data_IF_267913117489
#
_entry.id   IF_267913117489
#
_cell.length_a   1.000
_cell.length_b   1.000
_cell.length_c   1.000
_cell.angle_alpha   90.00
_cell.angle_beta   90.00
_cell.angle_gamma   90.00
#
_symmetry.space_group_name_H-M   'P 1'
#
loop_
_entity.id
_entity.type
_entity.pdbx_description
1 polymer ?
#
# COMPACT_ATOMS: atom_id res chain seq x y z
N UNK A 1 32.21 35.83 -11.14
CA UNK A 1 32.17 34.94 -12.15
C UNK A 1 32.79 33.76 -10.98
N UNK A 2 33.70 34.01 -9.74
CA UNK A 2 34.16 33.12 -9.14
C UNK A 2 33.43 32.10 -8.13
N UNK A 3 32.73 33.65 -7.35
CA UNK A 3 31.88 32.95 -6.46
C UNK A 3 30.54 32.03 -6.99
N UNK A 4 30.07 32.43 -8.09
CA UNK A 4 28.78 31.30 -8.39
C UNK A 4 29.41 30.07 -8.88
N UNK A 5 30.61 29.90 -9.42
CA UNK A 5 31.44 28.75 -9.74
C UNK A 5 31.98 28.13 -7.99
N UNK A 6 31.76 28.82 -6.93
CA UNK A 6 32.43 28.11 -5.84
C UNK A 6 30.65 27.80 -5.24
N UNK A 7 29.54 28.45 -5.18
CA UNK A 7 28.43 28.27 -5.07
C UNK A 7 27.86 26.75 -5.94
N UNK A 8 28.11 26.56 -7.05
CA UNK A 8 27.83 25.60 -7.57
C UNK A 8 28.52 24.19 -7.45
N UNK A 9 29.56 24.52 -6.37
CA UNK A 9 30.51 23.41 -6.62
C UNK A 9 30.11 22.65 -4.88
N UNK A 10 29.33 23.31 -4.11
CA UNK A 10 29.03 23.16 -2.78
C UNK A 10 28.27 21.52 -2.25
N UNK A 11 28.95 20.94 -1.54
CA UNK A 11 27.72 19.13 -1.47
C UNK A 11 26.19 19.39 -1.86
N UNK A 12 25.74 20.64 -0.97
CA UNK A 12 24.04 20.58 -0.83
C UNK A 12 23.65 20.75 -2.60
N UNK A 13 24.03 21.59 -3.24
CA UNK A 13 23.74 22.22 -4.60
C UNK A 13 24.33 21.08 -5.30
N UNK A 14 25.17 20.02 -5.52
CA UNK A 14 25.52 18.76 -6.34
C UNK A 14 24.34 17.50 -5.82
N UNK A 15 23.78 17.89 -4.66
CA UNK A 15 22.83 17.38 -3.94
C UNK A 15 21.25 17.45 -5.14
N UNK A 16 20.91 18.68 -4.88
CA UNK A 16 19.66 19.23 -5.80
C UNK A 16 19.52 19.29 -7.05
N UNK A 17 20.75 19.32 -7.62
CA UNK A 17 20.91 19.40 -9.06
C UNK A 17 21.34 17.62 -9.30
N UNK A 18 21.47 16.73 -8.84
CA UNK A 18 21.54 15.28 -8.91
C UNK A 18 19.72 14.60 -8.80
N UNK A 19 19.14 15.29 -7.56
CA UNK A 19 17.57 14.99 -7.51
C UNK A 19 17.17 15.51 -8.36
N UNK A 20 17.17 16.77 -9.02
CA UNK A 20 16.32 17.28 -10.15
C UNK A 20 16.75 16.55 -11.78
N UNK A 21 17.75 15.84 -11.58
CA UNK A 21 18.05 15.11 -12.58
C UNK A 21 17.25 13.84 -12.33
N UNK A 22 17.44 13.13 -11.16
CA UNK A 22 16.69 11.91 -10.83
C UNK A 22 14.71 12.16 -11.51
N UNK A 23 14.26 12.99 -10.64
CA UNK A 23 12.76 13.72 -10.73
C UNK A 23 13.11 13.74 -12.34
N UNK A 24 13.62 14.33 -12.98
CA UNK A 24 13.66 14.64 -14.27
C UNK A 24 13.49 13.36 -15.24
N UNK A 25 14.78 12.49 -15.03
CA UNK A 25 14.56 11.01 -15.42
C UNK A 25 13.25 10.03 -15.35
N UNK A 26 12.94 10.30 -13.89
CA UNK A 26 11.68 9.71 -13.88
C UNK A 26 10.54 10.25 -14.18
N UNK A 27 10.46 11.13 -14.41
CA UNK A 27 9.29 11.75 -15.35
C UNK A 27 9.30 11.52 -17.14
N UNK A 28 10.31 11.63 -17.54
CA UNK A 28 11.00 11.09 -18.80
C UNK A 28 10.11 9.77 -18.93
N UNK A 29 10.76 8.95 -17.63
CA UNK A 29 10.40 8.05 -17.60
C UNK A 29 9.04 7.20 -17.08
N UNK A 30 7.59 8.29 -17.50
CA UNK A 30 6.71 7.95 -15.98
C UNK A 30 5.44 6.83 -16.90
N UNK A 31 5.28 6.36 -18.44
CA UNK A 31 4.64 5.42 -18.86
C UNK A 31 5.45 4.44 -18.35
N UNK A 32 6.93 4.29 -17.63
CA UNK A 32 7.09 2.73 -16.85
C UNK A 32 7.46 3.11 -15.40
N UNK A 33 6.76 3.89 -14.40
CA UNK A 33 6.75 3.97 -13.55
C UNK A 33 6.27 2.79 -12.67
N UNK A 34 5.26 2.42 -13.38
CA UNK A 34 4.11 1.53 -12.45
C UNK A 34 4.96 -0.11 -12.94
N UNK A 35 5.52 -0.30 -13.48
CA UNK A 35 6.75 -1.38 -13.84
C UNK A 35 8.29 -1.13 -13.17
N UNK A 36 8.14 0.03 -12.85
CA UNK A 36 9.72 -0.12 -12.19
C UNK A 36 9.03 -0.11 -10.71
N UNK A 37 7.86 0.33 -10.49
CA UNK A 37 7.28 0.68 -8.91
C UNK A 37 7.26 -0.83 -8.12
N UNK A 38 6.60 -1.81 -9.47
CA UNK A 38 6.05 -2.88 -9.10
C UNK A 38 7.28 -4.02 -9.02
N UNK A 39 8.68 -3.79 -9.75
CA UNK A 39 9.64 -4.73 -9.88
C UNK A 39 10.38 -4.44 -8.54
N UNK A 40 10.28 -2.94 -8.32
CA UNK A 40 11.21 -2.54 -6.99
C UNK A 40 10.62 -3.29 -5.74
N UNK A 41 9.22 -3.07 -5.29
CA UNK A 41 8.32 -3.52 -4.48
C UNK A 41 8.26 -5.04 -4.35
N UNK A 42 8.36 -5.54 -5.55
CA UNK A 42 8.14 -7.20 -5.15
C UNK A 42 9.79 -7.79 -5.22
N UNK A 43 10.96 -7.14 -5.59
CA UNK A 43 12.58 -7.37 -5.96
C UNK A 43 12.23 -6.87 -4.11
N UNK A 44 12.30 -5.92 -3.06
CA UNK A 44 12.71 -5.58 -2.12
C UNK A 44 11.97 -6.63 -0.72
N UNK A 45 10.72 -6.63 -1.22
CA UNK A 45 9.49 -7.88 -0.49
C UNK A 45 10.18 -9.05 -0.74
N UNK A 46 10.39 -9.83 -1.60
CA UNK A 46 10.84 -10.88 -1.97
C UNK A 46 12.39 -11.10 -1.48
N UNK A 47 13.37 -10.19 -1.76
CA UNK A 47 14.76 -10.31 -1.24
C UNK A 47 14.55 -10.56 0.53
N UNK A 48 13.98 -9.40 1.13
CA UNK A 48 13.54 -9.51 2.48
C UNK A 48 12.95 -11.04 2.60
N UNK A 49 12.16 -11.69 2.08
CA UNK A 49 10.94 -12.82 2.93
C UNK A 49 12.87 -13.60 2.32
N UNK A 50 13.50 -13.86 1.47
CA UNK A 50 14.41 -14.67 1.07
C UNK A 50 15.31 -14.82 2.48
N UNK A 51 16.14 -13.43 2.23
CA UNK A 51 16.97 -13.43 3.30
C UNK A 51 16.49 -14.15 4.84
N UNK A 52 15.29 -13.64 4.99
CA UNK A 52 14.46 -13.81 6.54
C UNK A 52 14.67 -15.80 6.64
N UNK A 53 14.50 -16.39 5.40
CA UNK A 53 13.59 -17.36 5.55
C UNK A 53 15.08 -18.86 4.83
N UNK A 54 15.58 -17.63 4.30
CA UNK A 54 17.12 -18.59 4.22
C UNK A 54 18.15 -18.71 5.21
N UNK A 55 17.76 -17.55 6.21
CA UNK A 55 18.84 -17.73 6.89
C UNK A 55 17.96 -18.56 8.29
N UNK A 56 16.85 -18.75 8.16
CA UNK A 56 16.11 -20.06 9.10
C UNK A 56 16.67 -21.43 8.64
N UNK A 57 16.56 -21.34 7.28
CA UNK A 57 16.52 -23.24 6.50
C UNK A 57 18.09 -23.22 6.75
N UNK A 58 18.91 -22.52 6.37
CA UNK A 58 20.58 -22.73 6.49
C UNK A 58 20.71 -23.08 7.70
N UNK A 59 20.04 -22.59 8.83
CA UNK A 59 20.60 -23.06 9.87
C UNK A 59 20.35 -24.69 10.36
N UNK A 60 19.35 -25.51 9.19
CA UNK A 60 18.89 -26.52 9.46
C UNK A 60 19.56 -27.65 8.50
N UNK A 61 19.36 -26.88 7.51
CA UNK A 61 20.13 -27.56 5.79
C UNK A 61 21.10 -26.63 5.02
N UNK A 62 22.11 -27.17 5.29
CA UNK A 62 23.23 -26.37 3.87
C UNK A 62 22.16 -26.31 2.80
N UNK A 63 21.93 -25.10 2.11
CA UNK A 63 21.49 -24.79 0.85
C UNK A 63 22.23 -23.69 -0.11
N UNK A 64 22.29 -24.60 -0.91
CA UNK A 64 22.63 -23.03 -1.55
C UNK A 64 21.70 -21.85 -2.08
N UNK A 65 22.20 -20.57 -1.62
CA UNK A 65 21.24 -19.61 -2.29
C UNK A 65 20.81 -19.15 -3.34
N UNK A 66 21.29 -19.70 -4.32
CA UNK A 66 20.78 -19.62 -5.53
C UNK A 66 19.45 -20.33 -6.00
N UNK A 67 19.59 -22.01 -5.38
CA UNK A 67 18.39 -22.81 -5.33
C UNK A 67 17.29 -22.57 -4.46
N UNK A 68 17.61 -21.58 -3.06
CA UNK A 68 16.38 -21.55 -1.91
C UNK A 68 15.84 -20.25 -3.04
N UNK A 69 16.34 -19.36 -3.39
CA UNK A 69 15.35 -17.95 -4.70
C UNK A 69 14.73 -18.63 -5.35
N UNK A 70 15.28 -19.89 -6.18
CA UNK A 70 14.67 -20.16 -7.54
C UNK A 70 13.12 -21.47 -6.69
N UNK A 71 13.45 -22.11 -5.36
CA UNK A 71 12.09 -22.35 -4.87
C UNK A 71 11.49 -21.39 -4.16
N UNK A 72 12.07 -20.46 -4.14
CA UNK A 72 10.71 -19.12 -3.41
C UNK A 72 9.74 -18.95 -4.91
N UNK A 73 10.67 -18.40 -5.89
CA UNK A 73 9.92 -17.81 -6.64
C UNK A 73 9.20 -19.10 -7.40
N UNK A 74 9.15 -19.67 -7.35
CA UNK A 74 8.54 -21.65 -8.02
C UNK A 74 7.30 -21.16 -7.19
N UNK A 75 7.64 -21.56 -5.82
CA UNK A 75 6.15 -21.39 -4.60
C UNK A 75 5.26 -20.15 -4.80
N UNK A 76 6.49 -18.57 -4.92
CA UNK A 76 5.31 -17.67 -5.41
C UNK A 76 4.69 -17.36 -6.38
N UNK A 77 5.24 -18.23 -7.89
CA UNK A 77 4.40 -18.50 -8.88
C UNK A 77 3.26 -19.22 -8.77
N UNK A 78 3.42 -20.47 -8.42
CA UNK A 78 2.24 -21.89 -7.89
C UNK A 78 1.15 -20.77 -7.32
N UNK A 79 1.40 -19.77 -6.03
CA UNK A 79 0.61 -19.05 -5.48
C UNK A 79 0.11 -18.18 -6.53
N UNK A 80 0.62 -17.44 -7.39
CA UNK A 80 0.10 -16.13 -8.31
C UNK A 80 -0.68 -17.35 -8.79
N UNK A 81 -0.19 -18.53 -9.73
CA UNK A 81 -0.96 -18.68 -10.84
C UNK A 81 -2.30 -19.45 -10.30
N UNK A 82 -2.30 -20.06 -9.16
CA UNK A 82 -3.39 -21.05 -8.57
C UNK A 82 -3.76 -19.71 -7.70
N UNK A 83 -3.78 -18.90 -7.39
CA UNK A 83 -5.02 -18.12 -6.77
C UNK A 83 -5.30 -17.08 -7.85
N UNK A 84 -4.63 -16.95 -8.92
CA UNK A 84 -5.26 -16.40 -10.14
C UNK A 84 -6.72 -17.25 -10.98
N UNK A 85 -6.33 -18.88 -10.65
CA UNK A 85 -7.62 -19.38 -11.15
C UNK A 85 -8.65 -19.80 -10.18
N UNK A 86 -8.32 -19.71 -9.02
CA UNK A 86 -8.97 -19.68 -8.18
C UNK A 86 -10.00 -18.67 -7.30
N UNK A 87 -9.29 -17.49 -7.23
CA UNK A 87 -9.48 -16.68 -6.40
C UNK A 87 -10.35 -15.21 -7.26
N UNK A 88 -9.38 -15.43 -8.93
CA UNK A 88 -10.13 -14.17 -9.39
C UNK A 88 -11.82 -14.41 -10.03
N UNK A 89 -12.14 -15.36 -10.21
CA UNK A 89 -13.82 -15.49 -10.13
C UNK A 89 -14.73 -15.18 -9.08
N UNK A 90 -13.38 -15.70 -7.96
CA UNK A 90 -14.50 -16.03 -6.73
C UNK A 90 -14.53 -14.19 -6.14
N UNK A 91 -13.90 -13.71 -6.35
CA UNK A 91 -13.40 -12.01 -6.22
C UNK A 91 -14.47 -11.51 -7.05
N UNK A 92 -14.23 -11.69 -8.19
CA UNK A 92 -15.49 -10.56 -9.07
C UNK A 92 -16.75 -10.53 -8.67
N UNK A 93 -17.29 -12.52 -8.08
CA UNK A 93 -18.54 -12.61 -8.06
C UNK A 93 -19.16 -12.12 -6.43
N UNK A 94 -17.80 -11.85 -5.67
CA UNK A 94 -18.39 -11.86 -4.09
C UNK A 94 -18.10 -10.08 -4.57
N UNK A 95 -17.11 -9.23 -5.18
CA UNK A 95 -17.51 -7.83 -5.04
C UNK A 95 -18.92 -7.17 -6.06
N UNK A 96 -19.09 -8.46 -7.04
CA UNK A 96 -20.98 -7.54 -7.45
C UNK A 96 -21.51 -8.28 -6.51
N UNK A 97 -21.85 -9.03 -5.35
CA UNK A 97 -22.66 -9.31 -4.47
C UNK A 97 -22.38 -8.23 -3.47
N UNK A 98 -21.27 -7.56 -3.28
CA UNK A 98 -20.74 -6.54 -2.13
C UNK A 98 -21.63 -5.10 -2.70
N UNK A 99 -21.52 -4.94 -3.74
CA UNK A 99 -22.28 -3.75 -4.71
C UNK A 99 -23.74 -3.73 -4.84
N UNK A 100 -24.17 -5.06 -4.83
CA UNK A 100 -25.70 -5.63 -4.88
C UNK A 100 -26.28 -5.35 -3.86
N UNK A 101 -25.47 -5.60 -2.40
CA UNK A 101 -26.02 -5.78 -1.67
C UNK A 101 -26.05 -4.02 -0.92
N UNK A 102 -24.84 -2.94 -1.50
CA UNK A 102 -25.23 -1.64 -1.51
C UNK A 102 -26.47 -1.02 -2.12
N UNK A 103 -26.61 -1.28 -3.46
CA UNK A 103 -27.40 -0.66 -4.09
C UNK A 103 -29.00 -1.22 -3.54
N UNK A 104 -28.99 -2.52 -3.58
CA UNK A 104 -30.26 -2.72 -2.59
C UNK A 104 -30.58 -2.56 -0.62
N UNK A 105 -29.41 -2.07 -0.22
CA UNK A 105 -29.66 -1.20 0.86
C UNK A 105 -29.90 0.34 0.72
N UNK A 106 -29.23 1.09 -0.40
CA UNK A 106 -30.21 2.15 -0.93
C UNK A 106 -31.23 2.46 -1.42
N UNK A 107 -31.97 0.94 -2.16
CA UNK A 107 -33.17 1.31 -2.95
C UNK A 107 -34.36 0.63 -1.42
N UNK A 108 -33.41 0.22 -0.58
CA UNK A 108 -34.66 -0.76 0.29
C UNK A 108 -35.35 0.58 1.27
N UNK A 109 -36.65 0.22 0.91
CA UNK A 109 -38.09 0.17 1.81
C UNK A 109 -37.34 0.82 3.72
N UNK A 110 -36.29 -0.24 3.44
CA UNK A 110 -35.70 -0.47 5.11
C UNK A 110 -34.83 0.96 5.75
N UNK A 111 -34.62 1.07 4.53
CA UNK A 111 -33.72 2.73 5.03
C UNK A 111 -34.72 4.20 4.71
N UNK A 112 -36.03 3.67 3.97
CA UNK A 112 -36.44 4.94 4.00
C UNK A 112 -37.85 4.72 5.19
N UNK A 113 -38.74 3.74 5.13
CA UNK A 113 -39.14 3.35 6.34
C UNK A 113 -39.15 3.03 7.72
N UNK A 114 -37.66 2.88 8.33
CA UNK A 114 -37.54 3.00 9.76
C UNK A 114 -37.83 4.43 10.63
N UNK A 115 -38.71 3.97 10.93
CA UNK A 115 -39.20 5.23 12.20
C UNK A 115 -38.06 5.92 12.75
N UNK A 116 -37.03 6.50 12.61
CA UNK A 116 -35.92 6.60 13.14
C UNK A 116 -36.58 8.26 14.07
N UNK A 117 -37.27 8.06 15.52
CA UNK A 117 -37.31 9.07 16.38
C UNK A 117 -36.42 10.09 16.51
N UNK A 118 -35.03 9.98 15.67
CA UNK A 118 -34.01 11.08 16.37
C UNK A 118 -33.89 12.01 14.70
N UNK A 119 -33.99 13.53 15.18
CA UNK A 119 -33.74 14.36 14.09
C UNK A 119 -32.51 14.62 12.92
N UNK A 120 -31.34 14.04 13.36
CA UNK A 120 -30.16 13.02 13.24
C UNK A 120 -30.01 12.23 12.00
N UNK A 121 -31.20 11.56 12.11
CA UNK A 121 -31.31 10.67 11.09
C UNK A 121 -31.65 11.05 9.38
N UNK A 122 -32.95 12.00 9.93
CA UNK A 122 -33.58 12.48 8.91
C UNK A 122 -32.55 13.80 7.90
N UNK A 123 -31.76 14.09 8.41
CA UNK A 123 -30.47 14.74 8.20
C UNK A 123 -29.44 14.29 7.19
N UNK A 124 -29.11 12.92 7.82
CA UNK A 124 -28.28 11.71 6.89
C UNK A 124 -28.95 11.45 5.87
N UNK A 125 -30.10 11.05 6.11
CA UNK A 125 -31.51 10.09 4.89
C UNK A 125 -31.23 12.00 3.59
N UNK A 126 -31.74 13.07 3.89
CA UNK A 126 -31.67 13.89 3.05
C UNK A 126 -30.45 14.55 2.50
N UNK A 127 -29.34 14.16 3.32
CA UNK A 127 -27.72 14.67 2.82
C UNK A 127 -27.63 13.07 1.94
N UNK A 128 -28.11 11.84 1.91
CA UNK A 128 -27.58 10.79 1.52
C UNK A 128 -28.30 10.43 0.14
N UNK A 129 -29.61 11.53 -0.02
CA UNK A 129 -30.22 11.17 -0.87
C UNK A 129 -29.85 12.25 -2.15
N UNK A 130 -29.13 13.42 -1.67
CA UNK A 130 -28.71 14.31 -2.60
C UNK A 130 -27.61 14.14 -3.24
N UNK A 131 -26.88 12.72 -2.61
CA UNK A 131 -25.63 11.98 -2.94
C UNK A 131 -25.69 10.92 -3.69
N UNK A 132 -25.82 11.23 -5.08
CA UNK A 132 -26.11 9.72 -6.25
C UNK A 132 -24.97 8.26 -5.87
N UNK A 133 -25.18 8.10 -4.14
CA UNK A 133 -23.96 7.01 -3.74
C UNK A 133 -24.41 6.07 -4.72
N UNK A 134 -25.45 5.44 -4.90
CA UNK A 134 -25.41 4.45 -6.31
C UNK A 134 -24.72 4.56 -7.47
N UNK A 135 -24.61 6.03 -7.87
CA UNK A 135 -23.62 5.97 -9.02
C UNK A 135 -22.27 6.40 -8.92
N UNK A 136 -21.86 6.67 -7.39
CA UNK A 136 -20.67 6.38 -7.24
C UNK A 136 -20.13 5.11 -6.92
N UNK A 137 -20.94 4.45 -6.54
CA UNK A 137 -20.78 2.79 -6.03
C UNK A 137 -20.55 2.41 -7.24
N UNK A 138 -21.39 2.16 -8.15
CA UNK A 138 -21.55 1.92 -9.29
C UNK A 138 -20.21 2.51 -9.99
N UNK A 139 -19.96 3.12 -10.64
CA UNK A 139 -18.81 3.96 -11.12
C UNK A 139 -17.68 3.64 -10.14
N UNK A 140 -17.07 3.26 -9.24
CA UNK A 140 -16.44 2.70 -8.06
C UNK A 140 -16.33 0.59 -8.44
N UNK A 141 -17.14 0.10 -8.68
CA UNK A 141 -17.59 -1.51 -9.56
C UNK A 141 -17.32 -0.88 -10.36
N UNK A 142 -17.85 -0.24 -11.77
CA UNK A 142 -17.31 -0.37 -13.06
C UNK A 142 -15.24 -0.16 -13.36
N UNK A 143 -15.59 0.91 -12.22
CA UNK A 143 -13.51 1.22 -12.16
C UNK A 143 -12.92 -0.50 -11.64
N UNK A 144 -13.63 -0.93 -10.70
CA UNK A 144 -13.17 -2.14 -10.43
C UNK A 144 -12.65 -3.41 -11.38
N UNK A 145 -14.31 -3.48 -12.62
CA UNK A 145 -14.19 -4.58 -13.19
C UNK A 145 -13.40 -4.47 -14.14
N UNK A 146 -13.35 -3.16 -15.12
CA UNK A 146 -12.60 -2.66 -15.52
C UNK A 146 -11.15 -2.94 -15.71
N UNK A 147 -10.56 -2.81 -14.39
CA UNK A 147 -9.43 -3.05 -14.01
C UNK A 147 -8.77 -4.24 -13.94
N UNK A 148 -10.08 -5.26 -13.17
CA UNK A 148 -9.99 -6.67 -13.54
C UNK A 148 -9.90 -7.17 -15.03
N UNK A 149 -10.58 -6.69 -15.51
CA UNK A 149 -11.01 -6.77 -17.18
C UNK A 149 -9.60 -6.36 -18.12
N UNK A 150 -8.72 -6.05 -17.46
CA UNK A 150 -7.17 -5.06 -18.07
C UNK A 150 -6.20 -6.17 -17.67
N UNK A 151 -6.81 -7.05 -17.25
CA UNK A 151 -5.57 -8.35 -16.68
C UNK A 151 -4.43 -8.69 -17.29
N UNK A 152 -5.08 -8.09 -18.68
CA UNK A 152 -3.78 -8.72 -19.89
C UNK A 152 -2.77 -7.55 -19.47
N UNK A 153 -2.88 -6.58 -19.40
CA UNK A 153 -2.26 -5.32 -19.34
C UNK A 153 -1.45 -5.47 -18.42
N UNK A 154 -2.23 -6.05 -16.86
CA UNK A 154 -1.62 -5.87 -15.87
C UNK A 154 -1.00 -7.03 -15.75
N UNK A 155 -1.50 -8.26 -16.10
CA UNK A 155 -0.84 -9.17 -16.40
C UNK A 155 0.45 -9.27 -17.04
N UNK A 156 0.33 -8.87 -17.90
CA UNK A 156 2.40 -8.66 -18.88
C UNK A 156 3.32 -7.97 -17.86
N UNK A 157 2.62 -6.69 -17.35
CA UNK A 157 3.59 -5.78 -16.70
C UNK A 157 4.30 -6.90 -15.08
N UNK A 158 2.70 -6.97 -14.75
CA UNK A 158 3.50 -8.46 -13.17
C UNK A 158 4.52 -9.16 -14.06
N UNK A 159 4.42 -10.33 -14.83
CA UNK A 159 5.13 -10.79 -15.55
C UNK A 159 6.40 -10.62 -15.31
N UNK A 160 7.00 -9.38 -16.53
CA UNK A 160 7.81 -8.89 -16.61
C UNK A 160 8.46 -8.06 -15.58
N UNK A 161 7.60 -8.07 -14.36
CA UNK A 161 8.53 -7.43 -13.38
C UNK A 161 8.95 -8.66 -12.43
N UNK A 162 7.96 -9.84 -12.38
CA UNK A 162 8.33 -11.03 -11.67
C UNK A 162 9.78 -11.57 -12.14
N UNK A 163 9.80 -11.86 -13.51
CA UNK A 163 10.90 -12.23 -14.08
C UNK A 163 11.99 -10.85 -13.96
N UNK A 164 12.31 -9.61 -14.07
CA UNK A 164 12.82 -8.67 -13.53
C UNK A 164 13.33 -9.17 -12.04
N UNK A 165 12.57 -9.33 -11.28
CA UNK A 165 13.03 -9.38 -9.60
C UNK A 165 13.61 -10.72 -9.49
N UNK A 166 13.08 -11.70 -10.24
CA UNK A 166 13.84 -13.09 -9.96
C UNK A 166 15.22 -13.05 -10.56
N UNK A 167 15.51 -12.18 -11.68
CA UNK A 167 16.91 -12.12 -12.60
C UNK A 167 17.96 -11.19 -11.50
N UNK A 168 17.10 -10.19 -11.04
CA UNK A 168 17.91 -9.35 -10.14
C UNK A 168 18.34 -10.00 -8.72
N UNK A 169 17.42 -10.84 -7.88
CA UNK A 169 17.43 -11.20 -6.85
C UNK A 169 18.57 -12.82 -6.73
N UNK A 170 18.58 -13.27 -8.32
CA UNK A 170 19.64 -14.19 -8.37
C UNK A 170 20.66 -14.06 -8.65
N UNK A 171 21.15 -12.70 -9.11
CA UNK A 171 22.18 -12.24 -9.85
C UNK A 171 22.71 -11.22 -8.83
N UNK A 172 22.20 -10.98 -7.80
CA UNK A 172 22.06 -9.42 -6.78
C UNK A 172 23.66 -9.06 -6.25
N UNK A 173 24.35 -10.26 -6.09
CA UNK A 173 25.79 -10.28 -5.91
C UNK A 173 26.49 -9.69 -7.07
N UNK A 174 26.23 -10.09 -8.28
CA UNK A 174 27.11 -9.88 -9.37
C UNK A 174 26.75 -8.82 -9.78
N UNK A 175 25.19 -8.07 -9.53
CA UNK A 175 24.90 -6.27 -9.92
C UNK A 175 25.27 -5.52 -9.16
N UNK A 176 25.23 -5.77 -8.07
CA UNK A 176 26.51 -4.54 -6.64
C UNK A 176 27.98 -4.37 -7.45
N UNK A 177 28.58 -5.85 -7.27
CA UNK A 177 29.47 -5.98 -7.93
C UNK A 177 29.77 -4.67 -8.98
N UNK A 178 29.31 -5.38 -10.06
CA UNK A 178 29.34 -4.50 -10.84
C UNK A 178 29.26 -2.96 -11.08
N UNK A 179 28.28 -2.41 -10.45
CA UNK A 179 27.46 -1.38 -10.23
C UNK A 179 28.16 -0.69 -9.55
N UNK A 180 28.83 -1.11 -8.22
CA UNK A 180 30.24 -0.08 -7.64
C UNK A 180 31.18 -0.02 -9.09
N UNK A 181 31.84 -0.56 -9.52
CA UNK A 181 32.68 -0.38 -10.85
C UNK A 181 32.26 1.24 -11.28
N UNK A 182 30.86 2.00 -11.02
CA UNK A 182 30.43 3.17 -11.43
C UNK A 182 31.24 3.83 -10.30
N UNK A 183 32.01 3.87 -9.20
CA UNK A 183 32.30 4.39 -8.22
C UNK A 183 33.46 5.17 -8.87
N UNK A 184 34.75 4.33 -9.32
CA UNK A 184 35.84 4.84 -10.10
C UNK A 184 35.92 5.10 -12.18
N UNK A 185 34.53 5.37 -12.26
CA UNK A 185 34.25 5.94 -13.50
C UNK A 185 34.25 7.58 -13.33
N UNK A 186 34.47 7.92 -14.94
CA UNK A 186 33.91 9.28 -15.24
C UNK A 186 32.60 9.74 -14.66
N UNK A 187 31.47 9.11 -14.25
CA UNK A 187 30.62 9.91 -13.61
C UNK A 187 30.54 9.37 -12.05
N UNK A 188 31.84 8.85 -11.80
CA UNK A 188 31.66 8.34 -10.24
C UNK A 188 31.16 9.51 -8.71
N UNK A 189 30.87 10.88 -8.96
CA UNK A 189 30.25 11.70 -8.46
C UNK A 189 28.93 11.20 -8.26
N UNK A 190 27.85 11.01 -9.49
CA UNK A 190 26.67 11.00 -9.44
C UNK A 190 26.42 9.61 -8.75
N UNK A 191 27.15 8.63 -9.14
CA UNK A 191 27.09 7.46 -8.70
C UNK A 191 27.24 7.40 -6.69
N UNK A 192 27.86 8.03 -6.24
CA UNK A 192 28.29 8.61 -5.16
C UNK A 192 26.97 9.06 -4.42
N UNK A 193 26.58 9.86 -5.14
CA UNK A 193 24.92 10.53 -4.53
C UNK A 193 23.53 9.54 -5.15
N UNK A 194 23.86 8.48 -5.98
CA UNK A 194 22.75 7.99 -6.57
C UNK A 194 22.57 6.73 -5.39
N UNK A 195 23.72 6.29 -4.92
CA UNK A 195 24.19 5.40 -3.51
C UNK A 195 23.62 6.01 -2.45
N UNK A 196 24.01 7.27 -2.03
CA UNK A 196 23.39 8.17 -1.14
C UNK A 196 21.50 7.97 -1.02
N UNK A 197 21.12 8.35 -2.09
CA UNK A 197 19.72 9.06 -2.41
C UNK A 197 19.32 7.01 -2.26
N UNK A 198 19.37 6.14 -2.46
CA UNK A 198 19.18 5.01 -3.01
C UNK A 198 19.30 3.80 -1.50
N UNK A 199 19.97 4.18 -0.31
CA UNK A 199 20.50 3.73 0.60
C UNK A 199 19.77 4.41 1.34
N UNK A 200 18.84 5.58 1.39
CA UNK A 200 17.75 6.37 2.49
C UNK A 200 17.02 6.10 1.85
N UNK A 201 16.18 5.82 0.41
CA UNK A 201 15.21 5.34 -0.08
C UNK A 201 14.60 3.82 0.28
N UNK A 202 16.02 2.91 0.52
CA UNK A 202 15.70 1.78 0.88
C UNK A 202 15.43 1.52 2.44
N UNK A 203 16.18 2.29 2.88
CA UNK A 203 15.84 2.54 4.45
C UNK A 203 14.27 3.48 5.06
N UNK A 204 14.18 4.22 4.38
CA UNK A 204 12.73 5.29 4.76
C UNK A 204 11.56 4.75 4.10
N UNK A 205 11.58 4.65 2.56
CA UNK A 205 10.53 3.70 1.52
C UNK A 205 10.50 2.23 1.60
N UNK A 206 11.24 1.49 1.29
CA UNK A 206 11.56 0.07 2.02
C UNK A 206 11.01 -0.03 3.13
N UNK A 207 11.19 0.05 3.97
CA UNK A 207 10.85 0.18 5.51
C UNK A 207 9.23 0.45 5.76
N UNK A 208 8.83 1.67 5.16
CA UNK A 208 7.57 1.47 5.42
C UNK A 208 6.73 0.87 4.97
N UNK A 209 7.04 0.64 3.23
CA UNK A 209 6.44 -0.24 2.41
C UNK A 209 6.58 -1.70 2.90
N UNK A 210 7.40 -2.54 3.46
CA UNK A 210 7.18 -3.65 4.01
C UNK A 210 6.54 -3.47 5.54
N UNK A 211 6.58 -2.77 6.32
CA UNK A 211 5.91 -2.52 7.67
C UNK A 211 3.98 -1.86 7.08
N UNK A 212 4.05 -1.36 6.11
CA UNK A 212 2.19 -1.82 5.42
C UNK A 212 1.51 -3.02 5.34
N UNK A 213 2.44 -3.33 4.47
CA UNK A 213 2.43 -4.89 3.60
C UNK A 213 2.42 -5.69 5.08
N UNK A 214 3.07 -5.77 5.49
CA UNK A 214 2.92 -6.97 7.54
C UNK A 214 1.99 -6.65 8.21
N UNK A 215 1.41 -5.17 7.96
CA UNK A 215 0.00 -4.23 8.76
C UNK A 215 -1.30 -4.54 7.89
N UNK A 216 -1.49 -4.99 6.93
CA UNK A 216 -2.21 -4.78 6.29
C UNK A 216 -2.48 -6.44 6.21
N UNK A 217 -1.73 -7.14 6.49
CA UNK A 217 -1.66 -8.84 6.69
C UNK A 217 -2.64 -8.67 7.98
N UNK A 218 -1.87 -8.46 8.98
CA UNK A 218 -2.30 -8.44 10.13
C UNK A 218 -3.88 -8.16 10.63
N UNK A 219 -4.20 -6.85 10.50
CA UNK A 219 -5.49 -6.27 10.35
C UNK A 219 -6.54 -7.25 9.23
N UNK A 220 -6.42 -7.51 8.07
CA UNK A 220 -6.98 -8.16 7.16
C UNK A 220 -7.17 -9.28 8.20
N UNK A 221 -6.95 -10.37 9.09
CA UNK A 221 -6.19 -11.49 9.36
C UNK A 221 -7.78 -11.20 10.75
N UNK A 222 -6.87 -10.18 11.32
CA UNK A 222 -7.93 -9.94 12.80
C UNK A 222 -9.60 -9.23 12.32
N UNK A 223 -9.46 -8.71 11.40
CA UNK A 223 -10.97 -7.90 11.04
C UNK A 223 -11.76 -9.41 10.24
N UNK A 224 -10.67 -10.24 9.67
CA UNK A 224 -11.85 -11.85 9.14
C UNK A 224 -12.22 -12.53 10.42
N UNK A 225 -11.15 -12.65 11.03
CA UNK A 225 -11.74 -13.25 12.15
C UNK A 225 -13.17 -12.67 13.29
N UNK A 226 -13.45 -11.64 13.08
CA UNK A 226 -14.10 -10.63 13.96
C UNK A 226 -15.34 -10.13 12.77
N UNK A 227 -15.24 -10.60 11.84
CA UNK A 227 -16.63 -10.35 10.89
C UNK A 227 -16.70 -11.80 10.84
N UNK A 228 -16.04 -13.14 10.78
CA UNK A 228 -16.41 -14.37 11.39
C UNK A 228 -17.57 -15.02 12.30
N UNK A 229 -17.14 -14.21 13.32
CA UNK A 229 -17.78 -14.37 14.47
C UNK A 229 -19.39 -13.37 15.16
N UNK A 230 -19.28 -12.18 13.62
CA UNK A 230 -20.52 -11.65 13.30
C UNK A 230 -21.49 -12.13 12.49
N UNK A 231 -21.15 -13.53 11.90
CA UNK A 231 -21.63 -13.82 11.16
C UNK A 231 -21.58 -13.28 9.56
N UNK A 232 -20.77 -12.66 9.15
CA UNK A 232 -20.84 -12.28 7.88
C UNK A 232 -20.51 -13.19 6.70
N UNK A 233 -21.22 -13.04 5.67
CA UNK A 233 -21.21 -13.97 4.45
C UNK A 233 -19.87 -13.12 3.90
N UNK A 234 -19.64 -14.12 2.77
CA UNK A 234 -18.66 -13.30 1.67
C UNK A 234 -17.14 -12.80 2.43
N UNK A 235 -17.07 -13.80 3.64
CA UNK A 235 -15.36 -13.58 4.37
C UNK A 235 -13.99 -13.56 3.53
N UNK A 236 -14.02 -14.33 2.39
CA UNK A 236 -12.92 -14.06 1.39
C UNK A 236 -12.74 -12.99 0.79
N UNK A 237 -14.03 -12.53 0.28
CA UNK A 237 -13.95 -11.45 -0.18
C UNK A 237 -13.46 -10.09 -0.20
N UNK A 238 -14.49 -9.75 1.54
CA UNK A 238 -14.21 -9.17 2.57
C UNK A 238 -12.90 -9.19 3.24
N UNK A 239 -12.14 -10.01 3.23
CA UNK A 239 -10.51 -10.52 3.55
C UNK A 239 -9.82 -9.71 2.25
N UNK A 240 -9.91 -10.26 1.04
CA UNK A 240 -9.22 -9.39 0.36
C UNK A 240 -9.60 -8.06 -0.18
N UNK A 241 -10.73 -7.38 0.16
CA UNK A 241 -10.66 -5.86 -0.01
C UNK A 241 -10.33 -5.39 1.13
N UNK A 242 -10.77 -5.80 2.38
CA UNK A 242 -9.72 -5.09 3.68
C UNK A 242 -8.63 -5.22 3.42
N UNK A 243 -7.43 -6.37 2.81
CA UNK A 243 -6.16 -6.44 2.96
C UNK A 243 -5.80 -5.60 1.53
N UNK A 244 -6.86 -5.31 0.66
CA UNK A 244 -6.57 -4.02 -0.46
C UNK A 244 -6.25 -2.32 -0.10
N UNK A 245 -7.43 -2.59 0.32
CA UNK A 245 -7.92 -1.07 1.35
C UNK A 245 -6.60 -0.59 2.23
N UNK A 246 -6.15 -2.10 2.60
CA UNK A 246 -5.27 -1.69 4.44
C UNK A 246 -3.92 -1.46 3.51
N UNK A 247 -3.61 -1.57 2.30
CA UNK A 247 -2.66 -1.09 1.82
C UNK A 247 -2.23 0.42 2.01
N UNK A 248 -3.27 1.03 1.78
CA UNK A 248 -3.54 2.42 1.65
C UNK A 248 -3.62 3.21 3.62
N UNK A 249 -2.80 3.68 4.08
CA UNK A 249 -2.31 4.30 5.00
C UNK A 249 -3.59 5.38 5.76
N UNK A 250 -4.63 5.15 6.53
CA UNK A 250 -5.54 6.11 7.38
C UNK A 250 -6.59 5.54 6.45
N UNK A 251 -6.74 6.06 4.92
CA UNK A 251 -7.99 6.01 4.28
C UNK A 251 -8.53 4.34 4.06
N UNK A 252 -7.51 3.33 3.77
CA UNK A 252 -8.28 2.10 4.10
C UNK A 252 -9.26 2.02 4.75
N UNK A 253 -8.82 2.28 6.20
CA UNK A 253 -9.88 1.50 7.02
C UNK A 253 -11.57 2.77 6.86
N UNK A 254 -11.18 3.87 6.61
CA UNK A 254 -12.33 4.81 6.16
C UNK A 254 -13.32 4.45 5.00
N UNK A 255 -12.49 3.37 4.06
CA UNK A 255 -12.72 3.58 2.77
C UNK A 255 -13.90 2.11 3.13
N UNK A 256 -13.31 1.08 3.82
CA UNK A 256 -13.23 -0.18 4.15
C UNK A 256 -14.98 -0.18 5.32
N UNK A 257 -14.91 0.54 5.72
CA UNK A 257 -16.40 1.10 6.69
C UNK A 257 -17.53 0.82 5.74
N UNK A 258 -17.51 1.60 4.47
CA UNK A 258 -18.48 1.64 3.84
C UNK A 258 -19.48 0.28 3.80
N UNK A 259 -18.56 0.06 2.91
CA UNK A 259 -19.18 -1.38 2.63
C UNK A 259 -19.44 -2.61 3.66
N UNK A 260 -18.72 -2.54 4.29
CA UNK A 260 -18.81 -2.93 6.13
C UNK A 260 -19.98 -3.23 6.74
N UNK A 261 -19.85 -1.67 6.97
CA UNK A 261 -21.56 -1.03 7.94
C UNK A 261 -22.84 -1.43 6.67
N UNK A 262 -22.65 -1.23 5.35
CA UNK A 262 -23.88 -1.37 4.50
C UNK A 262 -24.29 -2.80 4.26
N UNK A 263 -23.31 -4.21 4.50
CA UNK A 263 -23.66 -5.33 4.80
C UNK A 263 -24.19 -5.57 6.13
N UNK A 264 -23.28 -5.10 7.15
CA UNK A 264 -24.00 -4.78 8.49
C UNK A 264 -25.13 -4.83 8.60
N UNK A 265 -26.09 -3.75 8.29
CA UNK A 265 -27.30 -3.33 7.98
C UNK A 265 -27.87 -3.83 7.47
N UNK A 266 -27.98 -4.56 6.45
CA UNK A 266 -28.20 -5.60 5.94
C UNK A 266 -28.90 -7.20 6.80
N UNK A 267 -27.75 -7.43 7.27
CA UNK A 267 -28.27 -9.16 8.41
C UNK A 267 -28.22 -8.74 9.69
N UNK A 268 -28.23 -7.70 10.16
CA UNK A 268 -28.84 -7.21 11.25
C UNK A 268 -29.02 -6.09 11.43
N UNK A 269 -29.31 -5.15 11.10
CA UNK A 269 -29.34 -3.50 11.12
C UNK A 269 -28.37 -2.69 12.13
N UNK A 270 -29.14 -1.74 12.89
CA UNK A 270 -28.39 -0.73 13.36
C UNK A 270 -27.32 -1.19 14.59
N UNK A 271 -28.06 -2.58 15.02
CA UNK A 271 -26.50 -2.91 16.18
C UNK A 271 -25.98 -3.85 15.35
N UNK A 272 -25.86 -4.23 14.33
CA UNK A 272 -24.92 -4.72 13.73
C UNK A 272 -23.61 -3.92 13.16
N UNK A 273 -24.47 -2.90 12.55
CA UNK A 273 -23.43 -1.62 12.26
C UNK A 273 -22.44 -0.81 13.40
N UNK A 274 -23.41 -0.88 14.80
CA UNK A 274 -22.67 -0.41 15.60
C UNK A 274 -21.44 -1.64 16.10
N UNK A 275 -21.97 -2.88 16.12
CA UNK A 275 -21.09 -4.19 16.12
C UNK A 275 -19.87 -3.84 15.61
N UNK A 276 -19.85 -3.55 14.20
CA UNK A 276 -18.75 -3.51 13.08
C UNK A 276 -18.17 -2.15 13.22
N UNK A 277 -18.70 -1.01 13.89
CA UNK A 277 -17.72 0.40 13.98
C UNK A 277 -17.21 0.15 15.11
N UNK A 278 -17.65 -0.58 16.59
CA UNK A 278 -16.61 -0.87 17.41
C UNK A 278 -15.02 -1.89 17.03
N UNK A 279 -15.96 -2.72 16.26
CA UNK A 279 -14.59 -3.44 15.75
C UNK A 279 -13.76 -3.18 15.03
N UNK A 280 -13.79 -2.40 13.85
CA UNK A 280 -13.03 -1.63 13.36
C UNK A 280 -12.22 -0.42 14.36
N UNK A 281 -12.95 0.32 15.04
CA UNK A 281 -12.35 1.16 16.49
C UNK A 281 -10.99 0.32 16.78
N UNK A 282 -11.42 -0.56 17.20
CA UNK A 282 -10.59 -1.53 18.42
C UNK A 282 -9.24 -2.19 17.53
N UNK A 283 -9.83 -2.83 15.91
CA UNK A 283 -8.58 -3.30 15.27
C UNK A 283 -7.71 -1.67 14.54
N UNK A 284 -8.30 -0.45 14.41
CA UNK A 284 -7.61 0.85 14.06
C UNK A 284 -6.73 0.98 15.58
N UNK A 285 -7.06 1.13 16.42
CA UNK A 285 -6.20 0.94 17.91
C UNK A 285 -5.14 0.40 17.97
N UNK A 286 -5.40 -1.00 17.52
CA UNK A 286 -4.04 -2.00 17.47
C UNK A 286 -3.07 -1.77 16.63
N UNK A 287 -3.50 -1.50 15.20
CA UNK A 287 -3.15 -0.91 14.57
C UNK A 287 -1.96 0.38 14.63
N UNK A 288 -2.61 1.73 15.32
CA UNK A 288 -2.29 2.27 15.50
C UNK A 288 -1.34 2.93 17.03
N UNK A 289 -1.83 2.16 17.58
CA UNK A 289 -0.82 1.83 19.12
C UNK A 289 -0.07 0.64 19.45
N UNK A 290 -0.20 -0.45 18.57
CA UNK A 290 0.66 -1.52 18.31
C UNK A 290 1.19 -1.60 17.67
N UNK A 291 0.52 -2.18 16.35
CA UNK A 291 1.74 -2.11 15.15
C UNK A 291 2.37 -1.38 14.01
N UNK A 292 2.00 0.11 14.24
CA UNK A 292 2.56 0.73 14.01
C UNK A 292 4.11 1.57 14.31
N UNK A 293 3.91 1.18 16.26
CA UNK A 293 5.68 1.70 16.71
C UNK A 293 6.52 0.63 16.52
N UNK A 294 6.03 -0.82 16.78
CA UNK A 294 6.72 -2.35 16.62
C UNK A 294 7.49 -2.32 15.29
N UNK A 295 6.69 -1.92 14.35
CA UNK A 295 7.00 -2.09 12.75
C UNK A 295 7.44 -1.39 12.14
N UNK A 296 7.07 0.43 11.99
CA UNK A 296 7.77 1.69 11.37
C UNK A 296 8.58 2.47 12.28
N UNK A 297 8.91 2.10 13.64
CA UNK A 297 9.60 2.68 14.30
C UNK A 297 8.92 3.86 15.14
N UNK A 298 9.43 4.30 15.95
CA UNK A 298 8.84 5.55 16.74
C UNK A 298 9.03 6.80 15.65
N UNK A 299 9.51 6.67 14.94
CA UNK A 299 9.85 8.20 14.32
C UNK A 299 9.09 8.57 13.06
N UNK A 300 7.28 7.74 12.98
CA UNK A 300 7.08 7.42 11.69
C UNK A 300 5.64 7.97 12.10
N UNK A 301 5.15 9.24 12.84
CA UNK A 301 3.89 9.79 12.87
C UNK A 301 3.65 11.33 11.92
N UNK A 302 3.02 10.90 11.13
CA UNK A 302 2.72 12.00 10.19
C UNK A 302 1.98 12.91 11.35
N UNK A 303 1.57 13.91 11.06
CA UNK A 303 0.31 14.69 11.66
C UNK A 303 -0.96 14.28 10.35
N UNK A 304 -2.44 13.63 11.01
CA UNK A 304 -2.90 13.19 10.41
C UNK A 304 -3.36 14.07 8.80
N UNK A 305 -3.53 15.36 9.11
CA UNK A 305 -3.95 16.36 7.92
C UNK A 305 -2.48 16.34 6.68
N UNK A 306 -1.25 16.11 7.58
CA UNK A 306 -0.10 16.21 6.28
C UNK A 306 -0.32 14.87 5.69
N UNK A 307 -0.86 13.58 6.20
CA UNK A 307 -0.58 12.07 5.66
C UNK A 307 -2.20 12.18 4.82
N UNK A 308 -3.36 13.10 4.93
CA UNK A 308 -4.39 13.29 3.88
C UNK A 308 -3.81 14.30 2.71
N UNK A 309 -3.27 15.38 2.84
CA UNK A 309 -2.53 16.24 2.06
C UNK A 309 -1.67 15.43 0.84
N UNK A 310 -0.94 14.72 1.70
CA UNK A 310 0.15 13.55 0.71
C UNK A 310 -1.16 12.62 -0.06
N UNK A 311 -1.97 12.21 0.53
CA UNK A 311 -2.19 10.99 -0.20
C UNK A 311 -3.60 11.75 -1.59
N UNK A 312 -3.53 12.83 -1.29
CA UNK A 312 -4.63 13.62 -2.05
C UNK A 312 -4.04 14.13 -3.29
N UNK A 313 -2.78 14.64 -3.02
CA UNK A 313 -1.56 14.98 -3.93
C UNK A 313 -0.82 13.78 -4.39
N UNK A 314 -0.72 12.50 -4.31
CA UNK A 314 -0.39 11.28 -4.58
C UNK A 314 -0.93 10.37 -5.64
N UNK A 315 -2.39 10.72 -5.69
CA UNK A 315 -3.91 10.21 -5.86
C UNK A 315 -4.04 10.89 -7.08
N UNK A 316 -3.79 12.14 -7.11
CA UNK A 316 -3.31 13.42 -8.56
C UNK A 316 -2.42 12.68 -9.57
N UNK A 317 -1.30 12.50 -9.19
CA UNK A 317 0.11 12.35 -9.59
C UNK A 317 0.36 10.84 -10.25
N UNK A 318 0.07 9.89 -9.50
CA UNK A 318 0.01 8.84 -9.54
C UNK A 318 -0.68 7.72 -9.57
N UNK A 319 -2.18 8.01 -9.43
CA UNK A 319 -3.33 7.36 -9.21
C UNK A 319 -3.15 6.70 -8.06
N UNK A 320 -4.05 5.28 -8.21
CA UNK A 320 -4.08 4.27 -7.08
C UNK A 320 -3.28 4.22 -6.72
N UNK A 321 -1.89 4.05 -7.44
CA UNK A 321 -0.10 3.66 -6.86
C UNK A 321 0.46 4.95 -6.02
N UNK A 322 -0.25 6.08 -5.94
CA UNK A 322 -0.62 7.67 -5.22
C UNK A 322 -0.48 7.06 -3.58
N UNK A 323 -2.00 6.38 -3.90
CA UNK A 323 -2.64 6.31 -2.59
C UNK A 323 -1.90 5.07 -1.42
N UNK A 324 -1.40 4.09 -2.21
CA UNK A 324 -0.08 3.24 -1.35
C UNK A 324 1.60 3.78 -0.92
N UNK A 325 1.59 4.28 -2.01
CA UNK A 325 3.21 4.65 -1.93
C UNK A 325 3.22 5.85 -1.49
N UNK A 326 2.33 7.22 -1.60
CA UNK A 326 2.19 8.56 -1.26
C UNK A 326 2.80 8.77 0.02
N UNK A 327 2.85 8.21 0.78
CA UNK A 327 3.68 8.56 2.44
C UNK A 327 4.54 7.68 2.86
N UNK A 328 5.08 6.54 1.86
CA UNK A 328 6.26 5.94 2.02
C UNK A 328 7.29 6.91 1.43
N UNK A 329 6.78 7.71 -0.07
CA UNK A 329 7.58 8.84 -0.87
C UNK A 329 7.69 10.36 0.16
N UNK A 330 6.59 10.63 0.77
CA UNK A 330 6.91 11.81 1.47
C UNK A 330 7.92 11.45 2.70
N UNK A 331 7.48 10.70 3.49
CA UNK A 331 8.64 9.87 4.58
C UNK A 331 10.36 9.48 3.60
N UNK A 332 10.34 9.27 2.76
CA UNK A 332 11.82 9.42 1.79
C UNK A 332 12.27 11.01 2.06
N UNK A 333 11.38 11.62 1.22
CA UNK A 333 11.63 13.31 1.62
C UNK A 333 11.86 13.79 2.41
N UNK A 334 11.37 13.66 3.04
CA UNK A 334 11.23 14.05 5.04
C UNK A 334 12.75 13.73 5.42
N UNK A 335 13.21 11.99 5.35
CA UNK A 335 14.22 11.84 5.90
C UNK A 335 15.07 12.08 4.56
N UNK A 336 15.49 12.67 3.66
CA UNK A 336 16.10 13.28 2.70
C UNK A 336 16.95 14.75 3.19
N UNK A 337 15.75 15.51 3.28
CA UNK A 337 15.92 16.80 4.06
C UNK A 337 16.20 16.92 5.26
N UNK A 338 16.28 15.96 6.54
CA UNK A 338 16.72 15.72 7.72
C UNK A 338 15.67 16.67 8.32
N UNK A 339 14.64 16.21 7.90
CA UNK A 339 13.17 16.65 8.79
C UNK A 339 13.16 15.52 10.08
N UNK A 340 13.31 15.99 11.27
CA UNK A 340 13.04 14.81 12.32
C UNK A 340 11.48 14.69 12.57
N UNK A 341 10.93 13.83 12.29
CA UNK A 341 9.44 13.50 12.90
C UNK A 341 9.64 13.17 14.12
N UNK A 342 10.46 13.53 14.77
CA UNK A 342 10.61 12.73 16.44
C UNK A 342 9.81 13.88 17.36
N UNK A 343 8.41 13.45 17.64
CA UNK A 343 8.05 13.94 19.05
C UNK A 343 8.88 13.92 19.98
N UNK A 344 9.11 14.84 20.52
CA UNK A 344 10.24 15.20 21.52
C UNK A 344 8.71 14.91 22.93
N UNK A 345 9.37 14.16 23.94
CA UNK A 345 8.36 14.35 25.12
C UNK A 345 7.59 15.65 25.22
N UNK A 346 6.63 16.42 24.84
CA UNK A 346 6.08 17.49 25.87
C UNK A 346 6.63 17.59 27.15
N UNK A 347 7.64 18.43 27.28
CA UNK A 347 8.18 18.70 28.76
C UNK A 347 6.65 19.55 29.13
N UNK A 348 6.25 18.79 30.07
CA UNK A 348 4.84 19.67 30.83
C UNK A 348 5.75 20.57 32.19
N UNK A 349 5.47 21.33 31.70
CA UNK A 349 5.91 22.68 32.96
C UNK A 349 5.14 23.15 33.95
#
# INVERSE_FOLDING_TARGET
METVKEFFKGPGVKRIFILLVIIALLFAMRSMIHLILITFILTYLVDRLHTFLHRRINKIIKVNYKVTVLLLYAVLLLAIVGGAYSVFPKVITQIEQLVNNIIQFYNSKAFMNYDFDFEFMQYITDSLQKIDLASYVSKGFDFIVKSVSDIGQWGTRAIISFVLSLFFVLEKKRVMEFTEKFRTSKIGFIYSELEYFGNKFLYSFGKVIEAQFLIAIVNTILSTICLWLLGFPQLFGLAIMIFLLGLIPVMGVVISLIPLCAIAFTIGGLIKVLYVVIMVIVIHAIEAYILNPKLMSAKVHLPIFYTFAVLIIAEHFLGVWGLILGVPIFMFFLDLLEVSVRQEPVKTE
#
